data_IF_232477994995
#
_entry.id   IF_232477994995
#
_cell.length_a   1.000
_cell.length_b   1.000
_cell.length_c   1.000
_cell.angle_alpha   90.00
_cell.angle_beta   90.00
_cell.angle_gamma   90.00
#
_symmetry.space_group_name_H-M   'P 1'
#
loop_
_entity.id
_entity.type
_entity.pdbx_description
1 polymer ?
#
# COMPACT_ATOMS: atom_id res chain seq x y z
N UNK A 1 20.57 -30.54 2.67
CA UNK A 1 19.35 -30.90 3.75
C UNK A 1 20.29 -31.26 5.02
N UNK A 2 21.36 -30.36 5.68
CA UNK A 2 22.33 -30.10 6.90
C UNK A 2 22.85 -28.92 6.85
N UNK A 3 22.91 -28.13 7.06
CA UNK A 3 23.18 -26.59 7.78
C UNK A 3 21.95 -25.99 8.44
N UNK A 4 21.01 -26.78 9.23
CA UNK A 4 20.24 -26.40 10.05
C UNK A 4 20.32 -26.09 11.10
N UNK A 5 20.22 -24.82 11.63
CA UNK A 5 19.85 -24.97 13.32
C UNK A 5 20.85 -23.85 13.66
N UNK A 6 21.34 -22.43 13.92
CA UNK A 6 22.29 -22.02 14.73
C UNK A 6 20.65 -20.95 14.98
N UNK A 7 20.34 -21.21 16.09
CA UNK A 7 19.50 -20.30 16.80
C UNK A 7 19.39 -18.75 16.78
N UNK A 8 19.43 -17.94 16.45
CA UNK A 8 20.02 -16.67 16.39
C UNK A 8 19.50 -16.20 17.90
N UNK A 9 20.93 -15.75 18.51
CA UNK A 9 20.49 -15.22 19.84
C UNK A 9 20.06 -13.73 20.09
N UNK A 10 18.40 -13.66 19.42
CA UNK A 10 18.06 -12.66 19.57
C UNK A 10 18.11 -11.74 20.25
N UNK A 11 18.90 -11.65 21.81
CA UNK A 11 19.25 -11.01 23.07
C UNK A 11 20.02 -10.03 23.06
N UNK A 12 20.98 -10.57 22.56
CA UNK A 12 22.35 -9.89 22.44
C UNK A 12 22.37 -8.56 21.02
N UNK A 13 20.66 -8.53 19.91
CA UNK A 13 21.30 -7.94 18.72
C UNK A 13 20.08 -6.67 18.74
N UNK A 14 19.55 -6.28 20.18
CA UNK A 14 18.73 -5.31 19.86
C UNK A 14 18.86 -3.89 20.77
N UNK A 15 19.22 -4.25 21.76
CA UNK A 15 19.67 -2.96 23.16
C UNK A 15 19.80 -1.42 22.53
N UNK A 16 20.25 -1.27 21.07
CA UNK A 16 20.93 -0.31 20.45
C UNK A 16 20.52 0.00 19.22
N UNK A 17 19.65 -0.55 18.83
CA UNK A 17 19.10 -0.73 17.02
C UNK A 17 17.97 -0.18 16.66
N UNK A 18 18.02 1.01 16.29
CA UNK A 18 16.93 1.06 15.43
C UNK A 18 15.80 0.82 14.36
N UNK A 19 16.36 -0.33 13.82
CA UNK A 19 15.67 -0.88 12.73
C UNK A 19 16.36 -2.08 12.78
N UNK A 20 15.73 -3.22 12.68
CA UNK A 20 16.11 -4.53 12.35
C UNK A 20 15.17 -5.76 11.15
N UNK A 21 16.15 -6.26 10.01
CA UNK A 21 15.36 -6.96 9.19
C UNK A 21 16.09 -8.38 9.17
N UNK A 22 14.74 -9.27 10.08
CA UNK A 22 14.97 -10.55 10.02
C UNK A 22 14.02 -11.22 9.03
N UNK A 23 13.93 -11.28 7.81
CA UNK A 23 13.65 -11.67 6.67
C UNK A 23 13.97 -12.79 6.08
N UNK A 24 13.34 -13.69 6.31
CA UNK A 24 13.74 -15.29 6.00
C UNK A 24 14.53 -15.96 7.13
N UNK A 25 15.15 -15.21 7.92
CA UNK A 25 15.84 -16.24 8.65
C UNK A 25 15.34 -17.12 9.58
N UNK A 26 14.39 -18.01 9.35
CA UNK A 26 13.35 -19.24 9.62
C UNK A 26 13.01 -19.19 10.98
N UNK A 27 12.31 -17.88 11.27
CA UNK A 27 12.09 -17.38 12.81
C UNK A 27 11.56 -18.48 13.73
N UNK A 28 11.87 -19.34 14.75
CA UNK A 28 11.09 -20.09 15.42
C UNK A 28 9.74 -19.28 16.48
N UNK A 29 9.40 -20.04 16.87
CA UNK A 29 7.97 -19.70 17.89
C UNK A 29 8.85 -18.99 19.26
N UNK A 30 10.27 -19.77 19.53
CA UNK A 30 11.15 -19.16 20.98
C UNK A 30 11.94 -17.69 20.07
N UNK A 31 12.11 -17.85 19.15
CA UNK A 31 12.61 -16.33 18.17
C UNK A 31 11.39 -15.14 18.50
N UNK A 32 10.17 -15.95 18.03
CA UNK A 32 9.01 -14.61 18.42
C UNK A 32 8.80 -14.02 19.81
N UNK A 33 9.20 -15.36 20.90
CA UNK A 33 8.78 -14.63 22.04
C UNK A 33 10.31 -13.90 22.90
N UNK A 34 11.41 -14.39 22.26
CA UNK A 34 12.59 -13.59 22.29
C UNK A 34 12.24 -12.11 21.85
N UNK A 35 12.04 -11.85 21.26
CA UNK A 35 11.39 -10.50 20.26
C UNK A 35 10.41 -9.91 20.72
N UNK A 36 9.59 -10.86 21.08
CA UNK A 36 8.43 -9.97 21.91
C UNK A 36 8.85 -9.72 23.36
N UNK A 37 9.63 -10.07 24.11
CA UNK A 37 10.02 -9.97 25.61
C UNK A 37 11.21 -8.71 25.20
N UNK A 38 12.43 -8.55 24.22
CA UNK A 38 13.04 -7.40 23.59
C UNK A 38 11.73 -6.12 23.26
N UNK A 39 11.12 -6.57 22.91
CA UNK A 39 9.95 -5.29 22.24
C UNK A 39 9.69 -4.78 23.14
N UNK A 40 9.45 -5.27 24.76
CA UNK A 40 8.40 -5.17 25.95
C UNK A 40 9.59 -4.27 27.25
N UNK A 41 11.10 -4.27 26.58
CA UNK A 41 12.30 -3.84 27.58
C UNK A 41 12.36 -2.27 27.49
N UNK A 42 12.18 -1.53 28.20
CA UNK A 42 12.71 -0.24 28.50
C UNK A 42 13.82 0.18 27.10
N UNK A 43 14.87 -0.55 27.52
CA UNK A 43 15.69 -0.13 26.48
C UNK A 43 15.44 -0.21 25.22
N UNK A 44 14.39 -0.88 24.39
CA UNK A 44 14.38 -1.25 23.25
C UNK A 44 14.09 0.62 22.65
N UNK A 45 15.01 0.40 21.76
CA UNK A 45 14.89 1.85 20.91
C UNK A 45 14.21 1.32 19.37
N UNK A 46 13.65 0.28 19.24
CA UNK A 46 13.94 -0.32 18.09
C UNK A 46 12.05 0.34 16.99
N UNK A 47 12.54 1.26 16.35
CA UNK A 47 11.80 1.65 15.07
C UNK A 47 11.11 0.91 14.29
N UNK A 48 11.92 0.01 13.32
CA UNK A 48 11.25 -0.71 12.58
C UNK A 48 11.81 -2.34 12.59
N UNK A 49 10.91 -3.23 12.20
CA UNK A 49 10.93 -4.75 12.18
C UNK A 49 10.66 -5.25 11.36
N UNK A 50 11.24 -6.00 10.86
CA UNK A 50 10.46 -6.50 9.44
C UNK A 50 10.76 -8.01 9.26
N UNK A 51 9.96 -8.92 10.01
CA UNK A 51 10.17 -10.39 9.72
C UNK A 51 9.23 -10.99 8.46
N UNK A 52 9.23 -10.34 7.35
CA UNK A 52 9.12 -11.06 6.16
C UNK A 52 9.47 -12.08 5.98
N UNK A 53 8.89 -13.45 4.91
CA UNK A 53 9.56 -14.36 4.56
C UNK A 53 9.24 -15.79 5.73
N UNK A 54 9.06 -15.34 7.02
CA UNK A 54 9.23 -16.39 7.74
C UNK A 54 7.76 -16.76 8.22
N UNK A 55 8.11 -18.65 8.55
CA UNK A 55 7.01 -19.32 8.90
C UNK A 55 6.30 -19.59 10.56
N UNK A 56 6.08 -17.91 10.89
CA UNK A 56 5.63 -17.16 12.07
C UNK A 56 4.47 -18.35 12.76
N UNK A 57 2.96 -18.65 11.62
CA UNK A 57 1.67 -18.59 12.11
C UNK A 57 1.13 -17.58 12.77
N UNK A 58 0.20 -17.99 13.19
CA UNK A 58 -1.03 -17.34 14.41
C UNK A 58 0.22 -16.97 15.81
N UNK A 59 0.76 -18.51 15.88
CA UNK A 59 1.42 -18.33 17.46
C UNK A 59 2.39 -17.55 17.44
N UNK A 60 3.23 -17.20 16.33
CA UNK A 60 4.20 -15.95 16.19
C UNK A 60 3.72 -14.79 16.16
N UNK A 61 2.69 -14.42 15.09
CA UNK A 61 1.88 -13.22 15.01
C UNK A 61 1.46 -12.90 16.56
N UNK A 62 0.60 -13.85 17.44
CA UNK A 62 0.29 -13.38 18.62
C UNK A 62 1.88 -13.11 19.69
N UNK A 63 2.23 -13.78 19.92
CA UNK A 63 3.76 -13.39 20.80
C UNK A 63 4.08 -12.31 20.22
N UNK A 64 4.63 -11.71 19.17
CA UNK A 64 4.77 -10.31 18.71
C UNK A 64 3.79 -9.16 18.75
N UNK A 65 2.78 -9.63 18.85
CA UNK A 65 1.36 -8.37 19.38
C UNK A 65 1.71 -8.10 20.40
N UNK A 66 2.28 -9.27 21.89
CA UNK A 66 2.11 -9.27 22.89
C UNK A 66 3.26 -8.00 23.56
N UNK A 67 4.73 -8.12 22.45
CA UNK A 67 5.85 -6.98 22.80
C UNK A 67 4.89 -5.96 22.32
N UNK A 68 3.89 -5.88 21.08
CA UNK A 68 3.58 -4.67 20.57
C UNK A 68 3.10 -3.98 21.60
N UNK A 69 2.53 -4.37 22.74
CA UNK A 69 1.48 -3.52 23.22
C UNK A 69 2.12 -3.14 24.67
N UNK A 70 2.98 -3.24 24.71
CA UNK A 70 4.04 -3.03 25.85
C UNK A 70 4.52 -1.45 25.73
N UNK A 71 4.24 -0.40 26.67
CA UNK A 71 3.97 0.72 27.24
C UNK A 71 5.41 0.99 26.48
N UNK A 72 6.45 0.36 26.99
CA UNK A 72 7.76 0.56 26.59
C UNK A 72 8.53 0.14 24.78
N UNK A 73 7.16 -0.11 24.10
CA UNK A 73 7.56 -0.72 22.54
C UNK A 73 7.27 0.83 22.00
N UNK A 74 8.66 1.40 21.16
CA UNK A 74 8.68 2.37 20.46
C UNK A 74 8.09 1.90 18.89
N UNK A 75 8.05 0.51 18.64
CA UNK A 75 8.12 0.21 17.05
C UNK A 75 6.78 0.69 16.05
N UNK A 76 7.55 1.47 15.31
CA UNK A 76 6.95 2.40 13.96
C UNK A 76 6.25 1.74 13.03
N UNK A 77 7.46 0.83 12.48
CA UNK A 77 7.20 -0.16 11.05
C UNK A 77 7.33 -1.42 11.51
N UNK A 78 6.15 -2.43 11.16
CA UNK A 78 5.91 -4.09 11.39
C UNK A 78 5.94 -4.37 9.83
N UNK A 79 6.82 -5.09 9.69
CA UNK A 79 6.68 -6.06 8.23
C UNK A 79 6.06 -7.63 8.11
N UNK A 80 5.67 -7.94 8.33
CA UNK A 80 4.65 -9.52 8.04
C UNK A 80 4.56 -10.32 7.27
N UNK A 81 5.18 -9.93 5.99
CA UNK A 81 4.48 -10.25 4.22
C UNK A 81 5.19 -11.77 4.23
N UNK A 82 4.24 -12.54 3.70
CA UNK A 82 4.45 -13.95 3.70
C UNK A 82 4.92 -14.67 5.33
N UNK A 83 4.22 -14.93 6.10
CA UNK A 83 4.35 -15.05 7.29
C UNK A 83 3.58 -16.03 7.78
N UNK A 84 2.80 -16.27 6.75
CA UNK A 84 1.69 -17.89 7.24
C UNK A 84 0.64 -17.28 7.96
N UNK A 85 0.39 -16.27 8.09
CA UNK A 85 -0.53 -15.47 9.49
C UNK A 85 -2.30 -15.83 8.84
N UNK A 86 -3.52 -15.84 9.61
CA UNK A 86 -4.40 -15.55 9.24
C UNK A 86 -5.17 -14.80 10.20
N UNK A 87 -6.74 -14.82 10.16
CA UNK A 87 -7.42 -13.73 10.96
C UNK A 87 -6.91 -13.70 11.91
N UNK A 88 -6.73 -14.77 12.61
CA UNK A 88 -6.24 -14.92 13.81
C UNK A 88 -5.23 -13.89 14.41
N UNK A 89 -4.67 -13.88 13.49
CA UNK A 89 -3.55 -12.83 13.84
C UNK A 89 -3.74 -11.50 13.95
N UNK A 90 -4.90 -11.20 12.86
CA UNK A 90 -5.58 -9.88 12.88
C UNK A 90 -5.91 -9.57 14.17
N UNK A 91 -7.11 -10.19 14.61
CA UNK A 91 -7.43 -10.03 15.68
C UNK A 91 -6.23 -9.53 16.85
N UNK A 92 -5.24 -9.91 17.08
CA UNK A 92 -4.00 -9.87 18.17
C UNK A 92 -3.67 -8.37 18.01
N UNK A 93 -3.75 -8.08 16.27
CA UNK A 93 -2.96 -6.96 15.68
C UNK A 93 -4.01 -6.01 15.63
N UNK A 94 -5.45 -5.90 15.98
CA UNK A 94 -6.48 -5.15 16.23
C UNK A 94 -6.60 -4.62 17.64
N UNK A 95 -6.18 -5.36 18.27
CA UNK A 95 -5.54 -4.93 19.90
C UNK A 95 -4.26 -4.04 20.36
N UNK A 96 -3.46 -4.34 19.30
CA UNK A 96 -2.27 -3.75 19.39
C UNK A 96 -2.86 -2.08 18.48
N UNK A 97 -3.47 -1.84 17.78
CA UNK A 97 -4.08 -0.79 17.16
C UNK A 97 -4.43 -0.32 17.97
N UNK A 98 -5.14 -0.48 18.81
CA UNK A 98 -6.23 -0.09 19.64
C UNK A 98 -5.96 0.20 21.17
N UNK A 99 -4.58 0.26 21.08
CA UNK A 99 -3.45 0.75 22.45
C UNK A 99 -3.44 1.92 22.29
N UNK A 100 -3.53 2.58 23.53
CA UNK A 100 -3.00 4.09 24.03
C UNK A 100 -1.23 4.10 23.94
N UNK A 101 -1.05 2.76 23.98
CA UNK A 101 0.37 2.41 24.26
C UNK A 101 1.29 2.65 23.03
N UNK A 102 0.61 2.29 21.68
CA UNK A 102 0.58 2.09 20.62
C UNK A 102 1.50 3.01 19.76
N UNK A 103 2.78 2.67 19.39
CA UNK A 103 3.48 3.80 18.34
C UNK A 103 3.55 3.38 17.17
N UNK A 104 2.71 2.59 16.72
CA UNK A 104 2.78 1.60 15.02
C UNK A 104 2.06 2.71 14.21
N UNK A 105 2.95 3.49 13.03
CA UNK A 105 2.40 4.21 12.21
C UNK A 105 2.23 2.90 10.85
N UNK A 106 3.21 2.45 10.27
CA UNK A 106 2.77 1.40 9.55
C UNK A 106 3.15 -0.40 9.70
N UNK A 107 1.80 -0.84 9.03
CA UNK A 107 1.97 -2.31 9.22
C UNK A 107 1.77 -2.83 7.42
N UNK A 108 2.57 -3.89 7.66
CA UNK A 108 2.17 -5.00 6.10
C UNK A 108 2.39 -6.10 6.67
N UNK A 109 1.00 -6.58 5.87
CA UNK A 109 0.69 -7.68 6.03
C UNK A 109 0.56 -8.75 4.61
N UNK A 110 1.16 -7.68 4.14
CA UNK A 110 0.67 -8.37 2.59
C UNK A 110 1.64 -9.55 2.20
N UNK A 111 0.77 -10.42 1.22
CA UNK A 111 0.94 -12.06 0.84
C UNK A 111 0.61 -12.74 2.06
N UNK A 112 0.15 -12.79 2.57
CA UNK A 112 -1.13 -13.55 3.90
C UNK A 112 -1.86 -14.03 3.92
N UNK A 113 -2.45 -15.31 3.39
CA UNK A 113 -4.25 -15.96 3.48
C UNK A 113 -5.20 -15.50 4.51
N UNK A 114 -5.13 -14.46 4.61
CA UNK A 114 -5.41 -13.64 6.13
C UNK A 114 -7.20 -14.29 6.20
N UNK A 115 -8.12 -13.97 4.86
CA UNK A 115 -9.59 -14.44 4.33
C UNK A 115 -10.40 -13.41 5.70
N UNK A 116 -10.41 -12.37 4.70
CA UNK A 116 -11.20 -11.02 5.89
C UNK A 116 -10.18 -10.57 6.60
N UNK A 117 -9.24 -10.18 6.85
CA UNK A 117 -8.43 -9.61 8.07
C UNK A 117 -8.92 -7.83 8.23
N UNK A 118 -9.57 -7.21 7.14
CA UNK A 118 -10.18 -6.12 7.79
C UNK A 118 -10.90 -6.01 8.64
N UNK A 119 -12.38 -7.13 8.95
CA UNK A 119 -12.87 -7.09 9.32
C UNK A 119 -12.57 -7.56 11.18
N UNK A 120 -11.22 -7.88 11.54
CA UNK A 120 -10.69 -8.39 12.47
C UNK A 120 -10.06 -7.16 12.60
N UNK A 121 -9.28 -6.45 12.21
CA UNK A 121 -8.63 -5.45 12.25
C UNK A 121 -9.55 -4.06 12.42
N UNK A 122 -10.60 -3.96 12.18
CA UNK A 122 -11.88 -2.77 12.10
C UNK A 122 -11.91 -2.03 13.02
N UNK A 123 -11.63 -2.79 14.23
CA UNK A 123 -12.29 -2.31 16.40
C UNK A 123 -10.92 -1.68 16.24
N UNK A 124 -9.85 -1.92 15.91
CA UNK A 124 -8.48 -1.31 16.47
C UNK A 124 -8.10 -0.29 14.84
N UNK A 125 -8.73 0.12 13.81
CA UNK A 125 -8.39 1.05 13.00
C UNK A 125 -9.16 1.95 13.38
N UNK A 126 -10.39 1.67 14.15
CA UNK A 126 -11.08 2.78 14.07
C UNK A 126 -11.16 3.73 15.86
N UNK A 127 -10.02 2.79 16.65
CA UNK A 127 -9.79 3.74 17.82
C UNK A 127 -9.29 4.33 17.70
N UNK A 128 -9.80 5.71 18.42
CA UNK A 128 -9.21 7.04 18.40
C UNK A 128 -7.76 7.05 18.60
N UNK A 129 -7.12 5.54 19.41
CA UNK A 129 -6.33 6.04 19.51
C UNK A 129 -4.86 4.93 19.36
N UNK A 130 -5.08 4.68 17.46
CA UNK A 130 -4.73 4.21 16.36
C UNK A 130 -4.11 5.40 15.33
N UNK A 131 -2.78 5.15 15.71
CA UNK A 131 -1.95 5.87 15.07
C UNK A 131 -1.54 5.58 13.05
N UNK A 132 -1.65 4.74 13.05
CA UNK A 132 -2.04 3.87 11.56
C UNK A 132 -1.88 4.42 10.95
N UNK A 133 -0.78 5.39 10.02
CA UNK A 133 -1.03 5.64 8.74
C UNK A 133 -0.82 5.21 7.48
N UNK A 134 -0.10 4.00 7.48
CA UNK A 134 0.09 3.05 6.07
C UNK A 134 -0.35 1.96 6.67
N UNK A 135 -1.00 1.01 5.97
CA UNK A 135 -1.63 -0.47 6.05
C UNK A 135 -1.88 -1.16 4.24
N UNK A 136 -0.83 -1.82 4.59
CA UNK A 136 -0.52 -2.93 3.31
C UNK A 136 -0.98 -3.99 3.18
N UNK A 137 -2.03 -4.48 2.81
CA UNK A 137 -2.43 -5.82 2.69
C UNK A 137 -3.09 -6.30 1.26
N UNK A 138 -1.61 -5.99 0.08
CA UNK A 138 -1.59 -6.87 -1.39
C UNK A 138 -1.65 -8.37 -1.09
N UNK A 139 -2.68 -8.96 -1.88
CA UNK A 139 -2.14 -10.17 -1.66
C UNK A 139 -2.94 -11.21 -0.44
N UNK A 140 -3.85 -10.71 0.29
CA UNK A 140 -4.62 -10.70 1.30
C UNK A 140 -5.39 -11.45 1.11
N UNK A 141 -6.11 -11.97 0.19
CA UNK A 141 -7.59 -12.35 -0.10
C UNK A 141 -8.67 -11.75 0.26
N UNK A 142 -8.75 -10.54 0.15
CA UNK A 142 -9.73 -9.71 0.51
C UNK A 142 -11.11 -10.10 -0.09
N UNK A 143 -12.55 -10.29 0.74
CA UNK A 143 -13.72 -10.36 0.32
C UNK A 143 -14.78 -8.61 -0.02
N UNK A 144 -15.61 -8.94 -0.67
CA UNK A 144 -16.72 -8.05 -0.61
C UNK A 144 -16.77 -7.13 0.64
N UNK A 145 -16.98 -7.68 1.89
CA UNK A 145 -17.17 -7.47 3.10
C UNK A 145 -16.33 -6.92 3.52
N UNK A 146 -14.68 -7.07 3.44
CA UNK A 146 -13.47 -6.54 3.79
C UNK A 146 -13.44 -4.71 3.24
N UNK A 147 -13.94 -4.72 1.73
CA UNK A 147 -13.93 -3.55 1.32
C UNK A 147 -15.21 -2.90 2.06
N UNK A 148 -16.48 -3.27 2.47
CA UNK A 148 -17.56 -2.62 2.58
C UNK A 148 -16.85 -2.06 4.20
N UNK A 149 -16.05 -3.06 5.21
CA UNK A 149 -15.57 -3.08 6.77
C UNK A 149 -14.30 -1.35 6.62
N UNK A 150 -13.82 -1.67 5.63
CA UNK A 150 -12.88 -0.63 4.87
C UNK A 150 -13.06 0.82 4.56
N UNK A 151 -14.30 0.83 3.96
CA UNK A 151 -15.06 1.85 3.34
C UNK A 151 -15.23 3.02 5.04
N UNK A 152 -15.99 1.83 5.94
CA UNK A 152 -16.62 2.36 7.09
C UNK A 152 -15.31 2.77 7.87
N UNK A 153 -13.84 1.96 7.71
CA UNK A 153 -13.17 2.72 8.60
C UNK A 153 -12.52 4.16 7.63
N UNK A 154 -12.51 3.91 6.71
CA UNK A 154 -11.93 5.30 5.94
C UNK A 154 -12.92 6.78 6.08
N UNK A 155 -13.92 6.36 6.09
CA UNK A 155 -14.94 7.33 6.43
C UNK A 155 -14.99 7.91 7.63
N UNK A 156 -14.53 6.72 8.70
CA UNK A 156 -14.55 7.46 10.03
C UNK A 156 -13.53 8.69 10.68
N UNK A 157 -13.93 9.68 11.38
CA UNK A 157 -13.13 10.93 12.12
C UNK A 157 -11.81 10.46 12.72
N UNK A 158 -11.98 9.11 13.31
CA UNK A 158 -11.04 8.92 14.46
C UNK A 158 -9.48 8.36 13.33
N UNK A 159 -10.43 7.69 12.28
CA UNK A 159 -9.23 7.51 10.98
C UNK A 159 -7.69 8.17 10.70
N UNK A 160 -7.13 6.96 11.08
CA UNK A 160 -5.66 8.11 10.79
C UNK A 160 -4.66 7.42 9.50
N UNK A 161 -5.60 6.91 8.74
CA UNK A 161 -4.57 6.54 7.65
C UNK A 161 -4.77 7.30 6.41
N UNK A 162 -3.35 7.14 5.64
CA UNK A 162 -3.03 7.95 4.53
C UNK A 162 -2.26 7.32 3.19
N UNK A 163 -1.83 6.27 3.28
CA UNK A 163 -1.59 5.29 2.55
C UNK A 163 -2.23 3.51 2.80
N UNK A 164 -3.21 3.75 1.80
CA UNK A 164 -3.53 1.69 2.23
C UNK A 164 -3.04 1.34 0.18
N UNK A 165 -2.66 0.16 0.62
CA UNK A 165 -2.45 -0.79 -0.65
C UNK A 165 -3.27 -1.77 -0.64
N UNK A 166 -3.96 -2.06 -1.60
CA UNK A 166 -5.02 -3.36 -1.55
C UNK A 166 -4.75 -4.25 -2.90
N UNK A 167 -3.46 -4.20 -3.39
CA UNK A 167 -3.10 -4.62 -4.84
C UNK A 167 -2.88 -5.63 -4.75
N UNK A 168 -3.46 -6.70 -6.16
CA UNK A 168 -3.53 -8.01 -6.36
C UNK A 168 -4.61 -8.94 -5.50
N UNK A 169 -5.61 -8.31 -4.86
CA UNK A 169 -6.63 -8.90 -4.42
C UNK A 169 -7.93 -9.14 -5.08
N UNK A 170 -8.86 -9.65 -5.77
CA UNK A 170 -9.55 -10.15 -6.52
C UNK A 170 -10.95 -9.49 -5.98
N UNK A 171 -11.05 -7.91 -5.76
CA UNK A 171 -12.35 -7.18 -5.40
C UNK A 171 -13.35 -7.40 -6.35
N UNK A 172 -12.93 -7.28 -7.50
CA UNK A 172 -13.87 -6.81 -8.41
C UNK A 172 -14.95 -5.68 -8.26
N UNK A 173 -15.73 -5.53 -9.30
CA UNK A 173 -16.96 -4.03 -9.14
C UNK A 173 -17.49 -3.84 -7.99
N UNK A 174 -18.02 -4.56 -7.27
CA UNK A 174 -18.76 -5.27 -6.03
C UNK A 174 -18.32 -4.41 -5.00
N UNK A 175 -16.92 -5.02 -4.92
CA UNK A 175 -15.70 -4.46 -3.98
C UNK A 175 -15.01 -3.26 -4.10
N UNK A 176 -15.13 -3.14 -4.95
CA UNK A 176 -14.06 -2.28 -5.54
C UNK A 176 -15.47 -0.61 -5.38
N UNK A 177 -16.42 -0.43 -5.76
CA UNK A 177 -17.27 0.65 -5.66
C UNK A 177 -17.60 0.26 -3.97
N UNK A 178 -17.76 -0.46 -3.50
CA UNK A 178 -18.16 -0.41 -1.66
C UNK A 178 -16.57 0.66 -0.86
N UNK A 179 -15.42 0.36 -1.89
CA UNK A 179 -14.35 0.96 -1.10
C UNK A 179 -14.18 2.10 -1.42
N UNK A 180 -14.73 2.49 -2.91
CA UNK A 180 -14.24 3.71 -3.21
C UNK A 180 -15.55 4.94 -2.49
N UNK A 181 -16.94 4.24 -2.10
CA UNK A 181 -17.36 5.48 -1.77
C UNK A 181 -17.44 5.93 -0.01
N UNK A 182 -16.36 5.03 0.67
CA UNK A 182 -15.44 5.71 1.79
C UNK A 182 -14.66 6.88 1.77
N UNK A 183 -13.81 6.89 0.07
CA UNK A 183 -13.06 8.39 -0.50
C UNK A 183 -14.07 9.79 -0.36
N UNK A 184 -15.37 9.30 -0.62
CA UNK A 184 -16.23 10.75 -0.69
C UNK A 184 -16.53 11.55 0.82
N UNK A 185 -16.04 10.26 1.68
CA UNK A 185 -16.62 11.35 3.10
C UNK A 185 -15.79 12.52 3.55
N UNK A 186 -15.87 13.51 4.11
CA UNK A 186 -15.12 14.70 4.43
C UNK A 186 -14.13 14.62 5.62
N UNK A 187 -14.68 13.40 6.02
CA UNK A 187 -13.45 12.63 7.18
C UNK A 187 -12.64 11.83 6.72
N UNK A 188 -12.38 11.64 5.46
CA UNK A 188 -11.33 10.73 4.92
C UNK A 188 -9.99 11.33 4.31
N UNK A 189 -9.05 10.67 4.69
CA UNK A 189 -7.63 11.49 4.99
C UNK A 189 -6.72 10.92 4.30
N UNK A 190 -6.78 10.03 3.36
CA UNK A 190 -6.43 9.28 2.59
C UNK A 190 -5.75 9.61 1.39
N UNK A 191 -4.57 9.55 1.30
CA UNK A 191 -3.64 10.30 0.10
C UNK A 191 -2.88 9.65 -0.81
N UNK A 192 -2.83 8.22 -0.25
CA UNK A 192 -2.01 7.38 -1.47
C UNK A 192 -3.18 5.68 -1.64
N UNK A 193 -3.91 5.49 -2.28
CA UNK A 193 -4.86 4.34 -2.95
C UNK A 193 -3.95 3.85 -3.97
N UNK A 194 -3.67 1.96 -3.67
CA UNK A 194 -3.08 1.12 -4.73
C UNK A 194 -4.24 0.44 -4.64
N UNK A 195 -4.34 -0.02 -6.27
CA UNK A 195 -5.47 -1.19 -6.36
C UNK A 195 -5.08 -1.90 -7.44
N UNK A 196 -4.18 -2.25 -7.66
CA UNK A 196 -3.69 -2.70 -9.06
C UNK A 196 -3.66 -4.04 -8.87
N UNK A 197 -4.23 -4.89 -9.89
CA UNK A 197 -4.33 -5.84 -10.31
C UNK A 197 -5.81 -6.31 -9.00
N UNK A 198 -6.64 -5.67 -9.28
CA UNK A 198 -7.73 -6.03 -8.55
C UNK A 198 -9.04 -6.12 -9.22
N UNK A 199 -8.75 -6.66 -10.37
CA UNK A 199 -10.23 -7.48 -10.88
C UNK A 199 -11.43 -6.12 -11.59
N UNK A 200 -10.89 -4.95 -11.33
CA UNK A 200 -11.34 -3.83 -11.87
C UNK A 200 -12.03 -3.15 -13.04
N UNK A 201 -12.97 -2.98 -13.22
CA UNK A 201 -13.39 -2.58 -14.80
C UNK A 201 -14.19 -0.87 -14.97
N UNK A 202 -14.21 -0.87 -15.87
CA UNK A 202 -14.99 0.74 -16.33
C UNK A 202 -16.20 0.78 -15.20
N UNK A 203 -16.71 -0.05 -14.83
CA UNK A 203 -18.17 0.50 -13.85
C UNK A 203 -17.28 0.89 -12.46
N UNK A 204 -16.45 0.95 -11.99
CA UNK A 204 -15.67 1.05 -10.96
C UNK A 204 -14.93 2.64 -10.59
N UNK A 205 -14.41 3.01 -12.00
CA UNK A 205 -14.59 4.52 -12.60
C UNK A 205 -15.75 5.57 -12.49
N UNK A 206 -17.20 5.43 -12.59
CA UNK A 206 -18.05 5.89 -12.24
C UNK A 206 -18.09 6.39 -10.47
N UNK A 207 -17.54 5.91 -10.00
CA UNK A 207 -17.40 6.04 -8.31
C UNK A 207 -16.00 7.14 -8.30
N UNK A 208 -15.17 6.31 -8.71
CA UNK A 208 -13.70 6.93 -8.51
C UNK A 208 -13.80 8.43 -9.44
N UNK A 209 -14.57 8.29 -10.48
CA UNK A 209 -14.81 9.92 -11.00
C UNK A 209 -15.78 10.91 -10.23
N UNK A 210 -16.35 10.06 -9.42
CA UNK A 210 -17.47 10.70 -8.50
C UNK A 210 -16.30 11.49 -7.25
N UNK A 211 -15.24 10.28 -6.95
CA UNK A 211 -14.50 10.90 -5.77
C UNK A 211 -13.75 11.69 -6.16
N UNK A 212 -13.33 11.63 -7.66
CA UNK A 212 -12.11 12.57 -7.97
C UNK A 212 -13.08 14.43 -8.41
N UNK A 213 -14.08 14.16 -8.24
CA UNK A 213 -14.83 16.00 -8.47
C UNK A 213 -15.04 15.97 -7.28
N UNK A 214 -14.75 15.52 -5.95
CA UNK A 214 -15.60 15.57 -4.76
C UNK A 214 -14.56 16.70 -4.31
N UNK A 215 -14.50 17.13 -2.99
CA UNK A 215 -13.11 17.75 -2.29
C UNK A 215 -12.27 16.70 -1.35
N UNK A 216 -11.83 15.38 -2.01
CA UNK A 216 -11.36 14.46 -1.84
C UNK A 216 -9.94 15.05 -1.43
N UNK A 217 -9.45 13.88 -0.04
CA UNK A 217 -7.97 14.26 0.17
C UNK A 217 -7.06 13.22 -0.74
N UNK A 218 -7.33 12.55 -1.39
CA UNK A 218 -6.34 11.81 -2.48
C UNK A 218 -4.98 12.55 -3.23
N UNK A 219 -4.46 12.03 -3.48
CA UNK A 219 -3.22 12.50 -4.11
C UNK A 219 -2.30 11.43 -5.36
N UNK A 220 -2.53 10.27 -4.46
CA UNK A 220 -2.30 9.40 -5.57
C UNK A 220 -2.79 8.26 -5.66
N UNK A 221 -3.04 7.76 -7.02
CA UNK A 221 -3.84 6.45 -7.72
C UNK A 221 -3.14 5.27 -7.94
N UNK A 222 -3.17 4.53 -7.73
CA UNK A 222 -2.42 3.05 -8.48
C UNK A 222 -4.00 2.11 -8.86
N UNK A 223 -4.73 2.65 -10.23
CA UNK A 223 -5.18 1.39 -11.03
C UNK A 223 -4.89 0.82 -11.61
N UNK A 224 -3.19 0.59 -11.45
CA UNK A 224 -2.71 -0.62 -12.76
C UNK A 224 -2.94 -2.06 -13.41
N UNK A 225 -2.86 -2.73 -14.03
CA UNK A 225 -3.18 -3.86 -14.71
C UNK A 225 -5.00 -4.52 -14.22
N UNK A 226 -5.73 -3.35 -14.26
CA UNK A 226 -7.41 -3.74 -14.36
C UNK A 226 -7.83 -3.21 -15.32
N UNK A 227 -9.06 -4.00 -15.92
CA UNK A 227 -9.82 -3.96 -17.27
C UNK A 227 -10.39 -2.70 -17.47
N UNK A 228 -10.03 -1.43 -17.46
CA UNK A 228 -10.84 -0.36 -16.95
C UNK A 228 -11.12 0.01 -18.65
N UNK A 229 -10.37 -0.25 -20.02
CA UNK A 229 -10.71 0.16 -21.38
C UNK A 229 -10.56 1.67 -21.36
N UNK A 230 -11.36 2.24 -22.34
CA UNK A 230 -11.31 3.03 -23.04
C UNK A 230 -12.36 3.84 -22.00
N UNK A 231 -13.49 3.79 -22.08
CA UNK A 231 -15.00 3.86 -21.18
C UNK A 231 -14.21 3.88 -19.68
N UNK A 232 -13.49 3.13 -19.16
CA UNK A 232 -12.88 3.61 -18.02
C UNK A 232 -12.31 4.97 -17.87
N UNK A 233 -10.92 5.13 -18.92
CA UNK A 233 -10.62 6.39 -19.46
C UNK A 233 -11.36 7.75 -19.06
N UNK A 234 -12.13 7.47 -20.15
CA UNK A 234 -12.98 8.68 -20.45
C UNK A 234 -14.16 8.72 -18.91
N UNK A 235 -14.28 8.00 -18.13
CA UNK A 235 -15.16 8.57 -16.64
C UNK A 235 -14.26 8.54 -15.95
N UNK A 236 -12.47 8.43 -16.19
CA UNK A 236 -11.75 9.01 -15.28
C UNK A 236 -11.31 10.44 -15.82
N UNK A 237 -11.38 10.68 -16.83
CA UNK A 237 -11.24 12.01 -17.12
C UNK A 237 -12.30 13.24 -17.08
N UNK A 238 -13.66 13.00 -16.50
CA UNK A 238 -14.58 13.56 -16.31
C UNK A 238 -14.62 13.66 -15.10
N UNK A 239 -14.14 13.28 -13.95
CA UNK A 239 -13.46 13.50 -12.80
C UNK A 239 -12.29 14.32 -12.66
N UNK A 240 -10.81 13.94 -13.15
CA UNK A 240 -9.90 14.82 -13.46
C UNK A 240 -10.03 16.34 -14.31
N UNK A 241 -11.15 16.87 -15.02
CA UNK A 241 -11.69 17.64 -14.94
C UNK A 241 -12.46 18.49 -13.75
N UNK A 242 -12.46 18.08 -13.03
CA UNK A 242 -13.15 18.85 -11.95
C UNK A 242 -12.30 19.56 -10.96
N UNK A 243 -12.42 21.11 -11.23
CA UNK A 243 -11.70 22.40 -10.20
C UNK A 243 -12.01 21.63 -8.42
N UNK A 244 -12.32 20.81 -8.05
CA UNK A 244 -12.08 19.84 -7.62
C UNK A 244 -11.23 18.69 -6.98
N UNK A 245 -10.48 18.76 -7.78
CA UNK A 245 -9.63 17.19 -8.07
C UNK A 245 -8.25 17.79 -7.97
N UNK A 246 -8.00 17.52 -6.49
CA UNK A 246 -6.22 17.41 -6.28
C UNK A 246 -5.37 16.07 -6.57
N UNK A 247 -5.93 15.33 -7.41
CA UNK A 247 -4.39 14.10 -7.65
C UNK A 247 -3.45 14.48 -8.26
N UNK A 248 -2.35 14.40 -7.67
CA UNK A 248 -0.75 14.71 -7.95
C UNK A 248 -0.47 13.11 -9.24
N UNK A 249 -0.80 11.94 -8.85
CA UNK A 249 -0.06 10.94 -9.86
C UNK A 249 -1.42 9.89 -9.27
N UNK A 250 -1.20 9.64 -11.06
CA UNK A 250 -2.34 8.53 -11.59
C UNK A 250 -1.72 7.47 -12.25
N UNK A 251 -1.74 6.54 -11.56
CA UNK A 251 -0.89 4.69 -12.79
C UNK A 251 -2.13 4.06 -13.61
N UNK A 252 -1.86 4.15 -14.41
CA UNK A 252 -3.47 3.30 -15.35
C UNK A 252 -2.44 2.51 -16.06
N UNK A 253 -1.21 1.76 -15.73
CA UNK A 253 -0.04 1.38 -16.58
C UNK A 253 -1.55 -0.36 -16.52
N UNK A 254 -1.16 -0.95 -17.62
CA UNK A 254 -1.80 -2.00 -18.14
C UNK A 254 -3.07 -1.94 -17.99
N UNK A 255 -4.09 -0.99 -18.53
CA UNK A 255 -5.44 -0.43 -18.42
C UNK A 255 -5.99 -1.11 -19.29
N UNK A 256 -5.51 -1.68 -20.46
CA UNK A 256 -6.22 -1.55 -21.72
C UNK A 256 -6.68 -0.67 -22.84
N UNK A 257 -6.13 0.92 -22.27
CA UNK A 257 -6.69 1.89 -22.65
C UNK A 257 -6.15 2.50 -24.27
N UNK A 258 -6.92 2.88 -24.73
CA UNK A 258 -6.66 2.93 -26.49
C UNK A 258 -6.24 4.15 -26.77
N UNK A 259 -6.35 4.59 -28.58
CA UNK A 259 -6.03 5.91 -28.91
C UNK A 259 -7.37 6.97 -27.95
N UNK A 260 -8.45 6.33 -27.69
CA UNK A 260 -10.12 6.81 -27.63
C UNK A 260 -9.85 7.58 -26.17
N UNK A 261 -9.20 6.54 -25.18
CA UNK A 261 -8.82 6.64 -23.96
C UNK A 261 -8.28 7.93 -23.46
N UNK A 262 -6.97 7.65 -24.36
CA UNK A 262 -5.56 8.77 -24.16
C UNK A 262 -6.05 10.11 -24.40
N UNK A 263 -7.63 10.10 -26.07
CA UNK A 263 -7.79 11.38 -26.11
C UNK A 263 -8.72 12.07 -25.25
N UNK A 264 -9.48 11.34 -24.17
CA UNK A 264 -10.18 11.81 -23.11
C UNK A 264 -9.73 11.83 -21.89
N UNK A 265 -8.25 11.56 -21.87
CA UNK A 265 -7.61 11.84 -20.81
C UNK A 265 -6.36 13.06 -20.81
N UNK A 266 -6.36 13.29 -22.21
CA UNK A 266 -5.50 14.38 -23.06
C UNK A 266 -6.82 15.71 -22.72
N UNK A 267 -7.84 15.27 -23.22
CA UNK A 267 -9.01 16.18 -23.03
C UNK A 267 -8.97 16.92 -21.15
N UNK A 268 -8.90 15.86 -20.56
CA UNK A 268 -9.12 16.23 -19.03
C UNK A 268 -7.63 17.28 -18.80
N UNK A 269 -6.42 16.98 -19.11
CA UNK A 269 -5.35 17.59 -18.88
C UNK A 269 -5.15 18.82 -19.42
N UNK A 270 -5.86 19.28 -20.44
CA UNK A 270 -5.88 20.68 -20.98
C UNK A 270 -6.83 21.30 -20.49
N UNK A 271 -8.28 21.11 -19.26
CA UNK A 271 -8.41 21.28 -18.50
C UNK A 271 -7.86 21.65 -17.57
N UNK A 272 -7.73 23.41 -17.45
CA UNK A 272 -6.41 24.08 -16.69
C UNK A 272 -7.64 24.90 -15.70
N UNK A 273 -7.37 24.63 -14.51
CA UNK A 273 -5.89 23.62 -13.78
C UNK A 273 -5.82 22.45 -13.18
N UNK A 274 -5.09 21.81 -14.10
CA UNK A 274 -4.99 19.63 -13.64
C UNK A 274 -3.67 20.29 -12.48
N UNK A 275 -3.98 19.34 -11.34
CA UNK A 275 -2.99 19.23 -10.56
C UNK A 275 -2.26 18.01 -10.89
N UNK A 276 -1.99 17.28 -11.67
CA UNK A 276 -2.04 16.15 -12.22
C UNK A 276 -0.20 16.42 -12.65
N UNK A 277 0.75 15.57 -11.63
CA UNK A 277 2.51 15.97 -11.82
C UNK A 277 3.12 14.43 -12.70
N UNK A 278 2.29 13.32 -12.05
CA UNK A 278 2.42 12.07 -12.41
C UNK A 278 1.52 11.19 -13.56
N UNK A 279 1.73 11.21 -14.81
CA UNK A 279 0.55 10.53 -15.48
C UNK A 279 1.40 8.99 -15.87
N UNK A 280 1.09 7.40 -15.49
CA UNK A 280 1.65 6.25 -15.67
C UNK A 280 0.37 5.60 -16.74
N UNK A 281 0.68 5.20 -18.23
CA UNK A 281 -0.05 4.92 -19.57
C UNK A 281 0.73 3.54 -20.03
N UNK A 282 1.94 2.97 -19.08
CA UNK A 282 2.67 2.44 -19.92
C UNK A 282 1.73 1.02 -20.02
N UNK A 283 2.46 0.19 -20.93
CA UNK A 283 1.59 -1.18 -20.64
C UNK A 283 0.29 -0.97 -21.97
N UNK A 284 0.07 -0.10 -22.21
CA UNK A 284 -1.72 0.22 -22.97
C UNK A 284 -1.02 0.51 -24.76
N UNK A 285 -2.17 0.97 -25.42
CA UNK A 285 -2.20 0.60 -26.68
C UNK A 285 -3.07 2.31 -27.17
N UNK A 286 -2.03 3.07 -26.99
CA UNK A 286 -2.15 5.14 -27.29
C UNK A 286 -2.35 5.17 -28.97
N UNK A 287 -1.64 4.34 -29.79
CA UNK A 287 -2.27 4.21 -30.93
C UNK A 287 -0.95 5.75 -31.38
N UNK A 288 -0.63 5.65 -32.21
CA UNK A 288 0.27 7.11 -33.17
C UNK A 288 -0.66 7.86 -32.67
N UNK A 289 -2.01 8.31 -32.93
CA UNK A 289 -2.33 9.53 -32.37
C UNK A 289 -2.23 10.15 -31.04
N UNK A 290 -2.69 8.80 -30.20
CA UNK A 290 -2.48 9.43 -28.95
C UNK A 290 -1.41 9.45 -28.23
N UNK A 291 -0.34 9.09 -28.51
CA UNK A 291 1.29 9.23 -28.58
C UNK A 291 1.63 10.94 -29.44
N UNK A 292 0.95 11.39 -30.25
CA UNK A 292 1.18 12.21 -30.56
C UNK A 292 0.86 13.27 -29.63
N UNK A 293 -0.92 13.38 -29.63
CA UNK A 293 -1.72 14.10 -28.34
C UNK A 293 -0.93 14.20 -27.54
N UNK A 294 -0.36 12.87 -26.49
CA UNK A 294 0.21 13.01 -25.16
C UNK A 294 1.74 13.47 -25.07
N UNK A 295 2.15 13.66 -26.38
CA UNK A 295 3.46 14.30 -26.82
C UNK A 295 3.35 15.79 -26.70
N UNK A 296 2.32 16.37 -27.83
CA UNK A 296 2.45 18.07 -28.04
C UNK A 296 1.95 18.13 -26.39
N UNK A 297 1.13 17.55 -25.52
CA UNK A 297 1.11 18.25 -24.43
C UNK A 297 1.74 18.06 -23.58
N UNK A 298 3.34 17.35 -23.87
CA UNK A 298 4.32 17.82 -22.54
C UNK A 298 4.78 18.89 -23.26
N UNK A 299 5.01 19.61 -24.33
CA UNK A 299 5.77 20.88 -24.84
C UNK A 299 4.32 21.99 -24.35
N UNK A 300 3.37 21.63 -23.92
CA UNK A 300 2.53 22.75 -23.54
C UNK A 300 2.29 23.10 -22.40
N UNK A 301 2.80 24.49 -22.34
CA UNK A 301 3.30 25.37 -21.03
C UNK A 301 2.54 25.32 -19.92
N UNK A 302 0.96 24.89 -20.22
CA UNK A 302 -0.57 25.11 -19.31
C UNK A 302 -0.23 23.84 -18.51
N UNK A 303 0.56 22.52 -18.89
CA UNK A 303 0.54 21.24 -18.70
C UNK A 303 1.32 21.19 -17.07
N UNK A 304 1.16 20.55 -15.87
CA UNK A 304 1.96 21.11 -14.79
C UNK A 304 3.00 19.52 -14.42
N UNK A 305 3.08 18.43 -15.98
CA UNK A 305 2.66 17.50 -15.57
C UNK A 305 4.51 17.39 -15.66
N UNK A 306 4.73 16.72 -14.71
CA UNK A 306 6.34 16.39 -14.64
C UNK A 306 6.89 14.93 -14.85
N UNK A 307 5.87 14.29 -15.11
CA UNK A 307 6.30 12.73 -15.12
C UNK A 307 5.54 11.99 -16.29
N UNK A 308 5.40 11.67 -17.73
CA UNK A 308 4.55 11.36 -18.36
C UNK A 308 4.85 9.40 -18.85
N UNK A 309 4.83 8.68 -18.86
CA UNK A 309 5.42 6.54 -18.96
C UNK A 309 4.35 6.51 -20.20
N UNK A 310 4.67 6.34 -21.06
CA UNK A 310 3.70 5.81 -22.61
C UNK A 310 3.95 4.10 -22.63
N UNK A 311 5.46 4.03 -22.84
CA UNK A 311 6.08 2.55 -23.39
C UNK A 311 6.20 1.43 -22.44
N UNK A 312 5.84 0.98 -22.17
CA UNK A 312 6.90 -0.76 -21.63
C UNK A 312 8.00 -0.81 -22.07
N UNK A 313 9.10 -0.39 -21.55
CA UNK A 313 10.07 -0.98 -21.82
C UNK A 313 10.33 -2.19 -22.51
N UNK A 314 10.56 -2.41 -24.15
CA UNK A 314 10.75 -3.77 -25.44
C UNK A 314 12.35 -3.45 -24.80
N UNK A 315 13.03 -4.00 -23.49
CA UNK A 315 14.14 -4.02 -23.05
C UNK A 315 14.09 -6.04 -23.40
N UNK A 316 14.86 -5.83 -24.75
CA UNK A 316 15.83 -7.31 -25.00
C UNK A 316 15.15 -9.01 -24.07
N UNK A 317 15.02 -10.06 -24.50
CA UNK A 317 14.63 -11.21 -23.97
C UNK A 317 15.29 -12.07 -23.03
N UNK A 318 16.23 -11.07 -22.28
CA UNK A 318 16.69 -11.68 -21.54
C UNK A 318 17.47 -10.56 -20.11
N UNK A 319 16.06 -10.08 -19.40
CA UNK A 319 16.17 -10.50 -17.84
C UNK A 319 14.61 -9.65 -17.60
N UNK A 320 14.13 -10.10 -17.16
CA UNK A 320 12.51 -10.42 -16.22
C UNK A 320 12.55 -9.09 -15.09
N UNK A 321 12.70 -8.13 -14.79
CA UNK A 321 12.44 -7.03 -13.89
C UNK A 321 11.45 -7.43 -13.61
N UNK A 322 11.30 -7.62 -12.14
CA UNK A 322 10.10 -7.72 -11.44
C UNK A 322 9.08 -6.33 -11.74
N UNK A 323 7.85 -6.26 -12.38
CA UNK A 323 7.21 -5.83 -12.27
C UNK A 323 6.27 -5.72 -11.11
N UNK A 324 6.74 -4.39 -10.43
CA UNK A 324 6.88 -4.72 -8.66
C UNK A 324 7.80 -3.60 -8.15
N UNK A 325 6.94 -2.23 -7.70
CA UNK A 325 7.49 -1.42 -6.66
C UNK A 325 9.02 -0.48 -7.18
N UNK A 326 8.44 0.87 -7.82
CA UNK A 326 9.44 1.45 -7.33
C UNK A 326 9.09 2.54 -7.09
N UNK A 327 8.30 2.70 -5.52
CA UNK A 327 8.04 3.31 -4.40
C UNK A 327 8.59 3.15 -3.25
N UNK A 328 9.81 2.68 -3.36
CA UNK A 328 10.71 2.75 -1.60
C UNK A 328 11.51 3.57 -2.25
N UNK A 329 11.63 4.77 -2.08
CA UNK A 329 12.57 5.59 -1.52
C UNK A 329 13.37 5.63 -0.04
N UNK A 330 14.16 4.71 0.76
CA UNK A 330 14.48 5.26 1.84
C UNK A 330 15.78 6.06 2.08
N UNK A 331 15.55 7.58 2.05
CA UNK A 331 16.58 7.82 2.49
C UNK A 331 17.61 7.54 2.83
N UNK A 332 18.74 7.06 2.32
CA UNK A 332 19.99 6.20 2.89
C UNK A 332 20.70 7.85 3.82
N UNK A 333 20.49 7.59 4.91
CA UNK A 333 21.03 8.29 5.89
C UNK A 333 22.48 6.80 6.45
N UNK A 334 23.44 7.24 5.85
CA UNK A 334 24.96 6.50 6.07
C UNK A 334 24.89 6.72 7.31
N UNK A 335 24.28 5.39 8.56
CA UNK A 335 24.95 4.97 9.55
C UNK A 335 26.19 4.09 9.25
N UNK A 336 27.32 4.31 8.90
CA UNK A 336 28.66 3.41 9.46
C UNK A 336 28.45 3.25 10.60
N UNK A 337 28.37 1.76 10.73
CA UNK A 337 29.44 0.84 11.61
C UNK A 337 29.73 0.09 11.75
N UNK A 338 31.24 -0.35 11.33
CA UNK A 338 31.91 -1.72 11.57
C UNK A 338 31.50 -2.81 11.36
N UNK A 339 31.74 -3.75 10.43
CA UNK A 339 31.66 -4.89 9.81
C UNK A 339 32.98 -5.38 10.88
N UNK A 340 32.94 -6.57 11.98
CA UNK A 340 34.46 -6.94 11.97
C UNK A 340 33.84 -8.46 12.11
N UNK A 341 34.37 -9.29 11.64
CA UNK A 341 34.64 -10.56 11.94
C UNK A 341 34.16 -11.61 12.70
N UNK A 342 34.03 -12.74 13.39
CA UNK A 342 34.83 -14.01 12.53
C UNK A 342 33.98 -15.42 12.34
N UNK A 343 34.12 -16.25 11.43
CA UNK A 343 33.73 -17.68 11.19
C UNK A 343 33.19 -18.53 12.17
#
# INVERSE_FOLDING_TARGET
YSIFQQELNINNLFPSCCFSRLSGCNLSERSCKALSSVLSTESCSLRELDLSNNNLKDSGGKLISVGLKSPHCTLETLRLRVCKLSDKSCEALSSVLSSKTSSLRELDLSNNNLKDPVKRLSAGLQSSHCKLETLRLSACNLSEKSCKVLSSVLSSQSSSLREVDLSNNNLQDSGGKLLLAGLQSQHCKLKTLRLSVCNLSERSCEVLSSVLSSQSSLRELDMSNNNLKDSGGKLLSAGLQSPHCKLENLSLSGCLISEEGCSSLVSALNSNPSHLRVLDLSYNHPGDSGVKLLSAGREDPLWRLDTLRLLGKKTSPFRVEPAGVRWLTPGLRKCKSVLHFIH
#
